data_IF_111416064233
#
_entry.id   IF_111416064233
#
_cell.length_a   1.000
_cell.length_b   1.000
_cell.length_c   1.000
_cell.angle_alpha   90.00
_cell.angle_beta   90.00
_cell.angle_gamma   90.00
#
_symmetry.space_group_name_H-M   'P 1'
#
loop_
_entity.id
_entity.type
_entity.pdbx_description
1 polymer ?
#
# COMPACT_ATOMS: atom_id res chain seq x y z
N UNK A 1 -18.10 27.36 -41.84
CA UNK A 1 -18.60 29.07 -41.06
C UNK A 1 -18.50 28.21 -39.38
N UNK A 2 -17.17 29.20 -39.10
CA UNK A 2 -17.22 29.90 -37.49
C UNK A 2 -16.78 28.34 -36.93
N UNK A 3 -16.01 29.12 -35.34
CA UNK A 3 -14.73 29.99 -35.17
C UNK A 3 -13.74 29.78 -34.11
N UNK A 4 -12.75 29.68 -33.80
CA UNK A 4 -11.25 29.89 -32.84
C UNK A 4 -12.23 30.44 -31.27
N UNK A 5 -11.40 29.64 -30.59
CA UNK A 5 -10.76 29.89 -29.16
C UNK A 5 -9.93 29.06 -28.86
N UNK A 6 -9.09 29.42 -28.39
CA UNK A 6 -7.66 30.75 -28.30
C UNK A 6 -7.52 30.85 -27.02
N UNK A 7 -6.48 30.92 -26.37
CA UNK A 7 -5.82 31.32 -25.00
C UNK A 7 -5.92 30.69 -23.97
N UNK A 8 -4.93 30.36 -22.85
CA UNK A 8 -4.14 30.75 -22.63
C UNK A 8 -2.83 30.06 -22.11
N UNK A 9 -1.65 29.98 -22.54
CA UNK A 9 -0.33 30.08 -21.47
C UNK A 9 0.09 31.30 -20.56
N UNK A 10 0.33 30.43 -19.10
CA UNK A 10 1.22 31.56 -18.59
C UNK A 10 2.34 31.10 -18.17
N UNK A 11 3.48 31.54 -18.31
CA UNK A 11 4.66 31.55 -18.36
C UNK A 11 4.97 31.97 -16.68
N UNK A 12 5.72 30.97 -15.63
CA UNK A 12 6.13 31.84 -14.90
C UNK A 12 7.40 31.61 -15.04
N UNK A 13 8.76 32.54 -15.46
CA UNK A 13 9.87 32.48 -15.10
C UNK A 13 9.67 33.94 -14.46
N UNK A 14 10.68 33.87 -13.70
CA UNK A 14 10.92 34.93 -12.72
C UNK A 14 12.61 34.78 -11.42
N UNK A 15 13.47 35.08 -12.02
CA UNK A 15 14.99 35.10 -11.72
C UNK A 15 15.09 35.85 -10.49
N UNK A 16 15.90 35.87 -9.50
CA UNK A 16 16.42 36.83 -8.43
C UNK A 16 17.87 36.45 -7.94
N UNK A 17 18.54 37.00 -8.90
CA UNK A 17 19.91 36.59 -8.59
C UNK A 17 20.61 37.68 -7.05
N UNK A 18 22.08 37.79 -6.79
CA UNK A 18 22.25 37.42 -5.70
C UNK A 18 22.65 38.76 -5.03
N UNK A 19 22.54 39.50 -3.98
CA UNK A 19 23.17 40.44 -2.77
C UNK A 19 23.65 39.93 -1.43
N UNK A 20 24.39 39.73 -0.60
CA UNK A 20 25.33 40.13 -0.91
C UNK A 20 25.38 40.86 0.37
N UNK A 21 26.12 40.76 1.72
CA UNK A 21 25.95 41.47 2.91
C UNK A 21 26.47 41.22 3.62
N UNK A 22 27.99 41.22 4.49
CA UNK A 22 27.80 41.38 5.75
C UNK A 22 29.47 40.27 6.68
N UNK A 23 30.11 40.65 5.55
CA UNK A 23 31.64 40.29 6.76
C UNK A 23 32.20 41.57 7.27
N UNK A 24 31.79 41.70 8.59
CA UNK A 24 32.17 42.83 9.50
C UNK A 24 31.89 42.34 10.76
N UNK A 25 33.30 42.22 11.76
CA UNK A 25 33.13 41.81 13.26
C UNK A 25 33.07 40.50 13.45
N UNK A 26 33.57 39.94 14.09
CA UNK A 26 34.57 39.36 15.23
C UNK A 26 36.03 38.99 15.56
N UNK A 27 36.63 39.51 14.98
CA UNK A 27 38.24 39.34 15.54
C UNK A 27 38.30 40.02 17.23
N UNK A 28 37.35 39.92 17.83
CA UNK A 28 37.32 40.26 18.96
C UNK A 28 37.37 39.32 20.38
N UNK A 29 37.38 37.66 19.70
CA UNK A 29 37.18 36.92 20.80
C UNK A 29 38.16 35.96 20.93
N UNK A 30 39.37 36.10 20.42
CA UNK A 30 40.88 35.23 20.45
C UNK A 30 41.45 35.25 21.23
N UNK A 31 41.24 36.79 22.30
CA UNK A 31 42.29 37.03 23.27
C UNK A 31 41.81 36.32 24.57
N UNK A 32 40.70 35.92 24.93
CA UNK A 32 40.02 35.13 26.19
C UNK A 32 40.57 34.13 26.52
N UNK A 33 40.30 33.05 25.24
CA UNK A 33 40.71 31.41 25.43
C UNK A 33 41.98 30.88 25.41
N UNK A 34 43.25 31.64 25.63
CA UNK A 34 44.67 30.93 25.39
C UNK A 34 44.72 30.64 27.49
N UNK A 35 44.29 30.77 28.34
CA UNK A 35 44.49 31.14 29.00
C UNK A 35 43.42 29.60 30.61
N UNK A 36 42.45 29.33 29.59
CA UNK A 36 41.68 28.05 29.79
C UNK A 36 42.14 26.93 30.06
N UNK A 37 43.09 26.94 28.99
CA UNK A 37 43.74 25.52 28.17
C UNK A 37 44.66 24.65 29.20
N UNK A 38 44.90 25.18 30.24
CA UNK A 38 46.04 24.58 30.91
C UNK A 38 45.83 23.56 32.27
N UNK A 39 44.51 23.73 32.55
CA UNK A 39 43.97 22.72 33.49
C UNK A 39 43.21 21.53 32.97
N UNK A 40 43.57 21.08 31.93
CA UNK A 40 42.32 19.94 31.52
C UNK A 40 43.56 18.70 30.73
N UNK A 41 44.90 19.00 31.09
CA UNK A 41 45.99 17.81 30.79
C UNK A 41 46.06 16.57 31.96
N UNK A 42 44.97 16.17 32.71
CA UNK A 42 44.99 14.75 32.99
C UNK A 42 45.34 13.94 31.89
N UNK A 43 45.45 12.45 32.22
CA UNK A 43 45.35 11.48 30.71
C UNK A 43 44.05 11.29 31.07
N UNK A 44 43.30 11.82 29.78
CA UNK A 44 41.90 11.71 29.08
C UNK A 44 41.94 10.02 29.44
N UNK A 45 41.24 9.54 30.11
CA UNK A 45 40.99 7.91 29.84
C UNK A 45 39.68 8.33 28.40
N UNK A 46 40.31 8.43 26.71
CA UNK A 46 39.66 8.55 25.80
C UNK A 46 38.35 7.31 25.84
N UNK A 47 36.95 8.38 26.31
CA UNK A 47 35.86 7.61 26.10
C UNK A 47 35.63 7.52 25.22
N UNK A 48 35.68 6.44 24.38
CA UNK A 48 34.65 5.89 23.09
C UNK A 48 33.66 6.52 23.09
N UNK A 49 33.36 7.41 22.60
CA UNK A 49 31.81 7.59 22.37
C UNK A 49 31.50 6.51 21.89
N UNK A 50 30.58 6.76 22.77
CA UNK A 50 28.88 5.78 22.94
C UNK A 50 27.90 6.11 22.14
N UNK A 51 28.12 6.47 20.90
CA UNK A 51 27.14 6.92 19.89
C UNK A 51 27.24 6.22 18.95
N UNK A 52 28.07 5.26 18.77
CA UNK A 52 27.96 3.67 17.90
C UNK A 52 26.85 3.10 18.10
N UNK A 53 26.71 2.53 19.54
CA UNK A 53 25.40 1.69 20.33
C UNK A 53 24.93 2.08 20.38
N UNK A 54 24.68 3.65 21.01
CA UNK A 54 23.27 4.22 21.00
C UNK A 54 22.58 4.31 19.49
N UNK A 55 23.16 4.70 18.35
CA UNK A 55 22.64 4.68 17.14
C UNK A 55 22.37 3.38 16.69
N UNK A 56 22.84 2.26 17.06
CA UNK A 56 22.34 1.06 16.55
C UNK A 56 21.28 0.24 17.41
N UNK A 57 21.13 0.43 18.29
CA UNK A 57 20.13 0.45 19.59
C UNK A 57 18.77 1.24 18.69
N UNK A 58 18.88 2.18 18.63
CA UNK A 58 17.43 3.08 17.62
C UNK A 58 16.99 2.38 16.23
N UNK A 59 18.22 2.09 15.93
CA UNK A 59 17.70 1.74 14.26
C UNK A 59 17.11 0.24 14.48
N UNK A 60 17.70 -0.64 15.37
CA UNK A 60 16.94 -1.66 15.83
C UNK A 60 15.56 -2.08 16.26
N UNK A 61 15.36 -1.07 17.46
CA UNK A 61 14.01 -0.94 17.78
C UNK A 61 13.08 0.09 16.39
N UNK A 62 13.03 0.66 15.84
CA UNK A 62 12.67 0.56 14.79
C UNK A 62 12.20 0.27 13.38
N UNK A 63 13.11 -0.96 13.14
CA UNK A 63 13.53 -2.59 12.47
C UNK A 63 11.93 -3.25 13.00
N UNK A 64 12.14 -3.78 14.14
CA UNK A 64 11.46 -4.40 14.81
C UNK A 64 9.69 -3.96 14.85
N UNK A 65 9.49 -2.45 15.36
CA UNK A 65 8.40 -1.70 15.74
C UNK A 65 7.89 -1.92 13.93
N UNK A 66 8.15 -1.89 12.93
CA UNK A 66 7.84 -2.09 11.24
C UNK A 66 7.69 -3.60 10.96
N UNK A 67 8.33 -4.31 11.34
CA UNK A 67 8.33 -5.78 11.46
C UNK A 67 6.73 -6.29 12.22
N UNK A 68 6.49 -5.66 13.29
CA UNK A 68 5.54 -5.64 13.82
C UNK A 68 3.93 -5.44 13.40
N UNK A 69 4.10 -4.43 12.15
CA UNK A 69 3.06 -3.60 12.20
C UNK A 69 2.65 -4.03 11.05
N UNK A 70 3.44 -4.95 9.84
CA UNK A 70 3.45 -5.84 8.68
C UNK A 70 2.74 -7.07 9.04
N UNK A 71 3.37 -7.72 10.05
CA UNK A 71 2.58 -8.67 10.46
C UNK A 71 1.11 -8.37 11.31
N UNK A 72 1.04 -7.50 11.60
CA UNK A 72 -0.27 -7.08 12.40
C UNK A 72 -1.29 -6.82 11.13
N UNK A 73 -0.84 -6.14 9.82
CA UNK A 73 -1.04 -5.92 8.70
C UNK A 73 -1.91 -7.16 8.01
N UNK A 74 -0.72 -8.47 7.83
CA UNK A 74 -1.23 -9.08 7.23
C UNK A 74 -1.75 -10.30 7.72
N UNK A 75 -1.76 -10.26 9.59
CA UNK A 75 -2.82 -10.91 10.20
C UNK A 75 -4.71 -10.40 9.99
N UNK A 76 -4.48 -9.09 9.58
CA UNK A 76 -6.03 -8.62 9.43
C UNK A 76 -6.41 -8.95 7.81
N UNK A 77 -5.24 -9.14 7.34
CA UNK A 77 -5.57 -9.41 5.76
C UNK A 77 -6.06 -10.66 5.03
N UNK A 78 -5.25 -11.82 5.98
CA UNK A 78 -6.05 -13.16 6.03
C UNK A 78 -7.20 -13.37 6.35
N UNK A 79 -7.74 -12.45 7.66
CA UNK A 79 -8.90 -12.74 7.89
C UNK A 79 -10.09 -11.58 7.60
N UNK A 80 -9.67 -10.90 6.46
CA UNK A 80 -10.40 -10.08 5.97
C UNK A 80 -11.64 -10.37 5.33
N UNK A 81 -10.84 -11.13 3.90
CA UNK A 81 -11.83 -12.21 3.05
C UNK A 81 -13.20 -12.98 3.40
N UNK A 82 -12.33 -14.25 4.64
CA UNK A 82 -13.53 -14.78 4.79
C UNK A 82 -14.50 -14.35 5.64
N UNK A 83 -13.86 -13.63 6.67
CA UNK A 83 -14.90 -13.32 8.00
C UNK A 83 -16.43 -12.44 7.31
N UNK A 84 -16.33 -11.67 6.95
CA UNK A 84 -17.52 -10.84 6.17
C UNK A 84 -18.26 -12.12 5.19
N UNK A 85 -17.55 -13.01 4.86
CA UNK A 85 -18.31 -13.97 3.66
C UNK A 85 -18.95 -14.91 4.77
N UNK A 86 -18.71 -15.13 5.78
CA UNK A 86 -19.63 -15.96 6.61
C UNK A 86 -20.30 -15.06 7.32
N UNK A 87 -20.04 -13.78 7.92
CA UNK A 87 -20.73 -12.87 8.44
C UNK A 87 -22.14 -13.08 7.40
N UNK A 88 -22.00 -12.80 6.45
CA UNK A 88 -22.92 -12.60 5.17
C UNK A 88 -23.65 -13.78 5.12
N UNK A 89 -23.06 -14.80 4.97
CA UNK A 89 -23.89 -16.00 4.80
C UNK A 89 -25.01 -16.18 5.96
N UNK A 90 -24.47 -15.83 7.15
CA UNK A 90 -25.38 -15.96 8.64
C UNK A 90 -26.69 -14.80 8.57
N UNK A 91 -26.09 -13.97 8.18
CA UNK A 91 -27.47 -13.07 7.93
C UNK A 91 -28.55 -12.91 7.14
N UNK A 92 -27.75 -13.85 5.93
CA UNK A 92 -28.32 -13.81 4.65
C UNK A 92 -29.51 -15.18 4.88
N UNK A 93 -28.86 -16.29 5.66
CA UNK A 93 -29.85 -17.53 6.02
C UNK A 93 -30.77 -17.47 6.98
N UNK A 94 -30.35 -16.11 8.13
CA UNK A 94 -31.53 -15.66 8.86
C UNK A 94 -32.83 -14.91 8.20
N UNK A 95 -31.91 -14.34 7.02
CA UNK A 95 -32.59 -13.12 6.24
C UNK A 95 -34.15 -14.16 5.48
N UNK A 96 -33.38 -15.11 5.12
CA UNK A 96 -34.55 -15.79 3.80
C UNK A 96 -34.88 -17.17 4.01
N UNK A 97 -34.12 -17.45 5.27
CA UNK A 97 -34.24 -19.12 5.37
C UNK A 97 -33.90 -19.94 4.51
N UNK A 98 -33.08 -19.60 3.52
CA UNK A 98 -32.22 -20.46 2.38
C UNK A 98 -30.99 -20.56 2.36
N UNK A 99 -30.45 -22.03 2.05
CA UNK A 99 -29.07 -21.94 2.45
C UNK A 99 -28.36 -21.26 0.98
N UNK A 100 -29.42 -22.03 0.05
CA UNK A 100 -28.59 -21.79 -1.66
C UNK A 100 -28.46 -20.34 -1.72
N UNK A 101 -29.54 -19.61 -1.43
CA UNK A 101 -29.31 -18.11 -1.58
C UNK A 101 -28.72 -17.45 -0.47
N UNK A 102 -28.38 -17.72 0.67
CA UNK A 102 -27.32 -17.45 1.36
C UNK A 102 -25.53 -17.89 1.33
N UNK A 103 -25.68 -18.47 0.41
CA UNK A 103 -24.36 -19.05 -0.13
C UNK A 103 -23.79 -17.99 -1.53
N UNK A 104 -25.35 -17.90 -1.88
CA UNK A 104 -25.07 -17.17 -3.15
C UNK A 104 -24.57 -15.51 -2.57
N UNK A 105 -25.37 -14.53 -1.45
CA UNK A 105 -25.59 -13.56 -0.96
C UNK A 105 -23.62 -13.40 -0.44
N UNK A 106 -23.20 -15.02 0.57
CA UNK A 106 -21.75 -14.92 1.10
C UNK A 106 -20.90 -14.91 -0.19
N UNK A 107 -21.06 -15.15 -1.35
CA UNK A 107 -20.00 -15.69 -2.29
C UNK A 107 -20.01 -13.92 -3.20
N UNK A 108 -20.79 -13.14 -3.21
CA UNK A 108 -21.18 -12.29 -4.05
C UNK A 108 -20.07 -11.12 -3.10
N UNK A 109 -20.48 -11.28 -1.84
CA UNK A 109 -19.85 -10.48 -0.59
C UNK A 109 -18.30 -10.16 -0.75
N UNK A 110 -17.84 -11.99 -0.32
CA UNK A 110 -16.52 -12.11 -0.66
C UNK A 110 -16.00 -11.75 -1.80
N UNK A 111 -16.04 -11.83 -3.41
CA UNK A 111 -15.61 -11.30 -4.32
C UNK A 111 -15.49 -9.92 -4.09
N UNK A 112 -16.25 -8.82 -3.50
CA UNK A 112 -16.16 -7.67 -3.23
C UNK A 112 -14.64 -7.73 -2.46
N UNK A 113 -14.84 -8.68 -1.03
CA UNK A 113 -13.74 -8.25 0.46
C UNK A 113 -12.10 -8.81 -0.84
N UNK A 114 -12.41 -10.13 -1.35
CA UNK A 114 -11.14 -10.34 -2.08
C UNK A 114 -10.55 -9.69 -3.16
N UNK A 115 -11.56 -8.81 -4.05
CA UNK A 115 -11.24 -7.72 -4.71
C UNK A 115 -10.64 -6.74 -3.88
N UNK A 116 -10.91 -6.34 -2.96
CA UNK A 116 -10.08 -4.78 -2.51
C UNK A 116 -9.01 -6.09 -1.38
N UNK A 117 -8.77 -6.59 -1.25
CA UNK A 117 -7.82 -7.90 -0.72
C UNK A 117 -6.60 -7.51 -1.63
N UNK A 118 -7.14 -7.96 -2.71
CA UNK A 118 -6.15 -8.30 -3.60
C UNK A 118 -5.48 -6.80 -4.23
N UNK A 119 -6.12 -6.04 -4.34
CA UNK A 119 -6.06 -4.83 -4.62
C UNK A 119 -4.70 -3.80 -3.53
N UNK A 120 -5.31 -4.00 -2.17
CA UNK A 120 -4.49 -3.44 -1.09
C UNK A 120 -3.14 -4.05 -1.52
N UNK A 121 -2.95 -5.74 -1.43
CA UNK A 121 -1.77 -6.56 -1.25
C UNK A 121 -1.16 -6.04 -2.84
N UNK A 122 -1.33 -6.09 -3.82
CA UNK A 122 -0.55 -5.18 -4.97
C UNK A 122 0.14 -3.67 -4.75
N UNK A 123 -1.10 -3.49 -4.05
CA UNK A 123 -0.28 -1.73 -3.54
C UNK A 123 1.22 -2.00 -2.63
N UNK A 124 1.47 -2.66 -1.87
CA UNK A 124 1.89 -3.66 -0.99
C UNK A 124 3.48 -3.95 -2.18
N UNK A 125 3.13 -5.30 -3.02
CA UNK A 125 4.21 -5.60 -3.49
C UNK A 125 4.53 -4.58 -5.04
N UNK A 126 3.83 -3.76 -5.54
CA UNK A 126 4.14 -2.94 -6.45
C UNK A 126 4.68 -1.22 -5.93
N UNK A 127 4.32 -1.13 -5.44
CA UNK A 127 4.38 -0.06 -4.47
C UNK A 127 3.41 1.10 -5.59
N UNK A 128 2.66 1.98 -4.62
CA UNK A 128 1.57 3.17 -5.10
C UNK A 128 0.02 2.50 -5.46
N UNK A 129 -0.38 3.38 -6.21
CA UNK A 129 -1.85 3.14 -7.47
C UNK A 129 -2.11 2.31 -7.95
N UNK A 130 -0.40 1.78 -8.79
CA UNK A 130 -0.63 0.85 -10.12
C UNK A 130 -1.12 -0.54 -9.57
N UNK A 131 -0.56 -0.59 -8.46
CA UNK A 131 -1.40 -1.94 -8.12
C UNK A 131 -3.23 -2.54 -8.41
N UNK A 132 -3.68 -1.28 -7.21
CA UNK A 132 -5.40 -1.03 -7.50
C UNK A 132 -5.64 -0.85 -9.18
N UNK A 133 -5.06 -0.35 -9.97
CA UNK A 133 -5.08 0.11 -11.37
C UNK A 133 -5.21 -0.88 -12.17
N UNK A 134 -4.12 -2.20 -11.95
CA UNK A 134 -3.49 -3.44 -12.49
C UNK A 134 -4.77 -4.88 -12.10
N UNK A 135 -5.60 -4.29 -10.75
CA UNK A 135 -5.92 -5.65 -10.76
C UNK A 135 -7.51 -4.78 -11.09
N UNK A 136 -7.97 -3.97 -10.80
CA UNK A 136 -9.17 -3.73 -11.54
C UNK A 136 -9.39 -3.58 -13.14
N UNK A 137 -8.09 -3.47 -13.68
CA UNK A 137 -7.67 -3.59 -15.16
C UNK A 137 -8.14 -4.68 -15.76
N UNK A 138 -7.19 -6.24 -14.77
CA UNK A 138 -6.96 -7.19 -14.93
C UNK A 138 -8.54 -7.79 -14.57
N UNK A 139 -9.06 -7.83 -13.80
CA UNK A 139 -10.78 -7.95 -13.59
C UNK A 139 -11.64 -7.24 -14.43
N UNK A 140 -11.50 -6.47 -14.98
CA UNK A 140 -12.45 -5.73 -16.31
C UNK A 140 -12.01 -6.50 -17.11
N UNK A 141 -10.93 -6.69 -17.51
CA UNK A 141 -10.25 -7.88 -18.81
C UNK A 141 -10.92 -9.25 -18.75
N UNK A 142 -10.72 -9.97 -17.70
CA UNK A 142 -11.04 -10.93 -17.42
C UNK A 142 -12.53 -11.22 -17.32
N UNK A 143 -13.26 -10.95 -16.47
CA UNK A 143 -14.38 -10.72 -16.90
C UNK A 143 -15.37 -10.13 -17.87
N UNK A 144 -14.92 -8.90 -18.70
CA UNK A 144 -15.37 -8.51 -19.74
C UNK A 144 -15.09 -9.67 -21.11
N UNK A 145 -13.79 -10.39 -21.34
CA UNK A 145 -13.86 -11.71 -21.72
C UNK A 145 -14.04 -12.90 -21.77
N UNK A 146 -14.99 -13.08 -20.16
CA UNK A 146 -15.51 -14.26 -20.11
C UNK A 146 -16.96 -13.66 -20.05
N UNK A 147 -17.89 -12.59 -20.07
CA UNK A 147 -18.43 -12.00 -20.11
C UNK A 147 -19.46 -12.54 -21.93
N UNK A 148 -18.48 -11.47 -22.46
CA UNK A 148 -18.32 -11.71 -23.99
C UNK A 148 -18.01 -13.08 -24.35
N UNK A 149 -17.51 -14.56 -23.94
CA UNK A 149 -17.70 -15.73 -24.28
C UNK A 149 -18.46 -16.18 -24.04
N UNK A 150 -19.22 -16.00 -22.76
CA UNK A 150 -20.73 -16.77 -22.34
C UNK A 150 -21.93 -16.17 -22.97
N UNK A 151 -21.75 -15.10 -23.86
CA UNK A 151 -23.26 -14.33 -24.30
C UNK A 151 -23.02 -14.90 -25.53
N UNK A 152 -22.08 -15.07 -26.15
CA UNK A 152 -21.60 -16.05 -27.81
C UNK A 152 -22.31 -17.65 -27.94
N UNK A 153 -21.68 -18.16 -26.27
CA UNK A 153 -22.49 -19.68 -26.37
C UNK A 153 -24.00 -19.88 -25.57
N UNK A 154 -24.65 -18.75 -25.43
CA UNK A 154 -25.79 -19.11 -24.55
C UNK A 154 -26.62 -17.99 -24.93
N UNK A 155 -26.89 -17.49 -26.01
CA UNK A 155 -27.60 -16.60 -25.99
C UNK A 155 -29.22 -16.08 -25.42
N UNK A 156 -29.61 -17.25 -25.27
CA UNK A 156 -30.93 -17.62 -24.55
C UNK A 156 -31.09 -17.35 -22.91
N UNK A 157 -29.63 -17.30 -22.50
CA UNK A 157 -29.49 -16.75 -21.38
C UNK A 157 -29.23 -15.48 -20.67
N UNK A 158 -30.45 -15.02 -20.24
CA UNK A 158 -30.21 -13.55 -19.54
C UNK A 158 -29.35 -13.32 -18.70
N UNK A 159 -29.15 -11.80 -19.06
CA UNK A 159 -27.92 -10.75 -18.83
C UNK A 159 -27.63 -11.33 -17.41
N UNK A 160 -28.64 -10.92 -16.30
CA UNK A 160 -28.37 -11.49 -14.93
C UNK A 160 -27.72 -12.15 -14.61
N UNK A 161 -28.06 -13.62 -15.53
CA UNK A 161 -27.65 -14.89 -14.74
C UNK A 161 -26.06 -14.90 -15.58
N UNK A 162 -26.09 -14.65 -16.68
CA UNK A 162 -24.61 -14.64 -16.89
C UNK A 162 -23.63 -13.92 -16.01
N UNK A 163 -24.22 -12.77 -15.71
CA UNK A 163 -23.34 -11.80 -14.94
C UNK A 163 -23.24 -12.23 -13.87
N UNK A 164 -23.89 -12.99 -12.77
CA UNK A 164 -23.83 -14.08 -11.77
C UNK A 164 -22.73 -14.61 -11.95
N UNK A 165 -22.34 -15.74 -12.75
CA UNK A 165 -21.38 -16.69 -13.23
C UNK A 165 -20.11 -16.08 -13.66
N UNK A 166 -19.89 -14.88 -14.11
CA UNK A 166 -18.79 -14.10 -14.48
C UNK A 166 -18.77 -13.99 -12.95
N UNK A 167 -19.25 -13.62 -11.98
CA UNK A 167 -19.00 -12.53 -10.83
C UNK A 167 -18.28 -14.10 -9.93
N UNK A 168 -19.52 -15.01 -9.98
CA UNK A 168 -18.72 -16.27 -9.61
C UNK A 168 -17.25 -16.49 -9.71
N UNK A 169 -16.91 -16.69 -10.88
CA UNK A 169 -15.71 -16.88 -11.79
C UNK A 169 -14.71 -16.29 -11.80
N UNK A 170 -15.14 -14.75 -11.43
CA UNK A 170 -13.40 -13.46 -10.36
C UNK A 170 -13.54 -13.75 -9.03
N UNK A 171 -14.38 -14.45 -8.79
CA UNK A 171 -14.02 -14.64 -7.22
C UNK A 171 -13.09 -15.96 -7.22
N UNK A 172 -12.89 -16.97 -7.89
CA UNK A 172 -12.02 -18.41 -8.05
C UNK A 172 -10.62 -17.51 -8.29
N UNK A 173 -10.70 -16.71 -9.10
CA UNK A 173 -9.74 -16.14 -9.76
C UNK A 173 -8.86 -14.93 -9.00
N UNK A 174 -9.59 -14.35 -7.86
CA UNK A 174 -9.48 -13.93 -7.08
C UNK A 174 -8.86 -14.15 -5.62
N UNK A 175 -9.54 -15.62 -5.21
CA UNK A 175 -9.10 -16.36 -4.33
C UNK A 175 -7.65 -17.31 -4.65
N UNK A 176 -7.23 -17.19 -6.18
CA UNK A 176 -6.02 -17.90 -6.54
C UNK A 176 -5.20 -17.13 -6.33
N UNK A 177 -4.95 -15.87 -6.67
CA UNK A 177 -4.42 -14.36 -7.19
C UNK A 177 -4.06 -13.49 -5.49
N UNK A 178 -5.00 -13.90 -4.48
CA UNK A 178 -4.78 -13.75 -3.01
C UNK A 178 -3.84 -14.40 -2.92
N UNK A 179 -3.61 -16.02 -3.00
CA UNK A 179 -3.10 -17.07 -2.01
C UNK A 179 -1.70 -17.04 -2.77
N UNK A 180 -1.66 -16.24 -4.26
CA UNK A 180 0.03 -16.33 -4.37
C UNK A 180 0.63 -15.08 -4.28
N UNK A 181 -0.16 -14.00 -4.34
CA UNK A 181 0.13 -12.54 -3.57
C UNK A 181 0.91 -12.55 -2.47
N UNK A 182 0.09 -13.30 -1.34
CA UNK A 182 -0.04 -13.73 0.17
C UNK A 182 1.19 -14.86 0.23
N UNK A 183 1.44 -15.23 -0.40
CA UNK A 183 2.64 -16.76 -0.36
C UNK A 183 3.85 -15.75 -0.49
N UNK A 184 4.10 -14.43 -1.24
CA UNK A 184 4.86 -13.51 -1.97
C UNK A 184 5.27 -12.60 -0.97
N UNK A 185 4.00 -12.34 -0.44
CA UNK A 185 4.42 -11.39 0.97
C UNK A 185 4.86 -12.21 2.55
N UNK A 186 4.38 -13.53 2.45
CA UNK A 186 4.92 -14.06 3.60
C UNK A 186 6.74 -14.58 2.91
N UNK A 187 7.00 -14.76 1.89
CA UNK A 187 8.37 -14.94 1.69
C UNK A 187 9.38 -14.14 1.68
N UNK A 188 9.00 -12.82 1.14
CA UNK A 188 9.79 -11.72 1.19
C UNK A 188 9.81 -11.00 2.61
N UNK A 189 8.90 -11.46 3.38
CA UNK A 189 8.95 -11.09 5.01
C UNK A 189 10.15 -11.84 5.65
N UNK A 190 9.95 -13.30 5.69
CA UNK A 190 10.82 -14.34 5.85
C UNK A 190 12.29 -14.01 5.18
N UNK A 191 12.41 -14.05 4.15
CA UNK A 191 13.97 -13.82 3.46
C UNK A 191 14.43 -12.44 3.45
N UNK A 192 14.00 -11.15 4.35
CA UNK A 192 14.18 -10.36 4.26
C UNK A 192 15.07 -9.85 5.81
N UNK A 193 14.02 -10.63 6.59
CA UNK A 193 14.18 -10.64 8.38
C UNK A 193 16.18 -11.86 8.40
#
# INVERSE_FOLDING_TARGET
MNARRAVKARGIAGGRDPEGIGTFGVERHVRKTAAVERRRSGPGRFRRPASGDAVRRRTGEAGDSMAQVIKALLGVLILLPPLPMVLAWGVALRATGDRREATLWALYVGTVFFLLADAALWQEVAGGIAGLVMTLAAAALAGGTLAAAFVRRRPSVGWARAFRIVWLAALFVFVIEYGVLFLIGVFRTWAGG
#
